data_IF_324377778619
#
_entry.id   IF_324377778619
#
_cell.length_a   1.000
_cell.length_b   1.000
_cell.length_c   1.000
_cell.angle_alpha   90.00
_cell.angle_beta   90.00
_cell.angle_gamma   90.00
#
_symmetry.space_group_name_H-M   'P 1'
#
loop_
_entity.id
_entity.type
_entity.pdbx_description
1 polymer ?
#
# COMPACT_ATOMS: atom_id res chain seq x y z
N UNK A 1 -3.57 -11.90 15.32
CA UNK A 1 -3.81 -12.28 16.01
C UNK A 1 -4.52 -11.37 17.31
N UNK A 2 -4.79 -11.81 18.70
CA UNK A 2 -5.33 -10.99 19.67
C UNK A 2 -4.61 -10.05 20.14
N UNK A 3 -5.22 -9.07 20.88
CA UNK A 3 -4.54 -7.86 21.57
C UNK A 3 -3.59 -8.86 22.87
N UNK A 4 -2.47 -8.44 22.88
CA UNK A 4 -1.41 -8.88 23.56
C UNK A 4 -1.78 -8.92 25.32
N UNK A 5 -2.11 -8.93 25.96
CA UNK A 5 -2.53 -9.15 27.40
C UNK A 5 -1.19 -8.35 28.50
N UNK A 6 -1.10 -7.74 28.91
CA UNK A 6 -0.49 -7.48 30.40
C UNK A 6 0.66 -8.53 30.31
N UNK A 7 0.55 -10.03 30.37
CA UNK A 7 1.86 -10.59 30.75
C UNK A 7 2.62 -10.74 29.78
N UNK A 8 2.18 -11.13 28.30
CA UNK A 8 2.87 -10.56 27.48
C UNK A 8 3.64 -9.72 27.01
N UNK A 9 2.91 -8.39 27.39
CA UNK A 9 4.18 -7.08 27.35
C UNK A 9 5.08 -7.36 28.76
N UNK A 10 4.50 -8.01 29.27
CA UNK A 10 5.62 -8.53 30.62
C UNK A 10 6.88 -9.56 30.78
N UNK A 11 6.18 -10.29 29.31
CA UNK A 11 7.33 -11.36 29.10
C UNK A 11 8.09 -11.19 28.25
N UNK A 12 8.19 -10.47 27.15
CA UNK A 12 9.11 -9.53 26.11
C UNK A 12 9.60 -8.07 26.51
N UNK A 13 9.21 -7.36 28.24
CA UNK A 13 10.14 -6.82 28.44
C UNK A 13 10.23 -5.38 28.18
N UNK A 14 8.95 -5.16 28.00
CA UNK A 14 8.28 -3.80 27.53
C UNK A 14 8.37 -2.93 28.69
N UNK A 15 8.44 -3.45 29.91
CA UNK A 15 8.31 -3.02 31.13
C UNK A 15 9.43 -2.16 31.16
N UNK A 16 10.35 -2.16 30.95
CA UNK A 16 11.84 -1.66 31.44
C UNK A 16 12.31 -0.50 30.65
N UNK A 17 12.21 1.42 30.50
CA UNK A 17 13.22 1.87 30.51
C UNK A 17 14.30 2.27 30.81
N UNK A 18 14.81 3.18 30.53
CA UNK A 18 16.22 3.49 31.24
C UNK A 18 16.51 4.03 32.54
N UNK A 19 17.97 3.79 32.66
CA UNK A 19 18.26 4.47 33.82
C UNK A 19 18.06 6.02 33.78
N UNK A 20 17.99 6.50 35.30
CA UNK A 20 17.06 7.39 36.08
C UNK A 20 17.63 8.79 35.53
N UNK A 21 18.70 8.38 35.29
CA UNK A 21 19.90 9.85 35.04
C UNK A 21 19.84 10.12 33.62
N UNK A 22 18.98 9.21 32.98
CA UNK A 22 18.94 9.87 31.24
C UNK A 22 17.24 9.75 30.45
N UNK A 23 16.48 10.30 31.42
CA UNK A 23 15.14 9.67 31.44
C UNK A 23 14.87 11.56 30.70
N UNK A 24 13.49 11.06 30.43
CA UNK A 24 12.63 12.73 29.43
C UNK A 24 11.23 13.55 30.78
N UNK A 25 11.50 14.52 31.46
CA UNK A 25 10.47 14.80 32.46
C UNK A 25 9.20 14.57 31.64
N UNK A 26 9.20 14.69 30.79
CA UNK A 26 7.62 14.96 29.52
C UNK A 26 7.15 12.85 29.79
N UNK A 27 7.98 12.02 29.78
CA UNK A 27 7.39 10.60 29.93
C UNK A 27 7.14 10.48 31.33
N UNK A 28 6.76 11.16 32.41
CA UNK A 28 6.35 11.41 33.92
C UNK A 28 5.57 10.16 34.10
N UNK A 29 4.38 10.96 32.92
CA UNK A 29 2.83 10.37 33.44
C UNK A 29 2.65 8.44 32.76
N UNK A 30 3.59 8.40 32.07
CA UNK A 30 4.01 7.09 31.31
C UNK A 30 4.91 5.93 32.32
N UNK A 31 5.64 6.69 33.39
CA UNK A 31 6.02 5.80 33.92
C UNK A 31 5.50 5.49 35.22
N UNK A 32 5.57 4.43 35.92
CA UNK A 32 4.80 3.94 36.63
C UNK A 32 5.69 3.86 38.33
N UNK A 33 7.28 3.94 37.95
CA UNK A 33 8.41 3.96 39.03
C UNK A 33 9.69 3.90 38.64
N UNK A 34 10.15 3.59 39.62
CA UNK A 34 11.86 3.18 39.73
C UNK A 34 12.18 1.87 39.66
N UNK A 35 13.40 1.22 39.79
CA UNK A 35 13.82 -0.08 40.57
C UNK A 35 15.08 -0.05 40.10
N UNK A 36 16.13 -0.39 41.21
CA UNK A 36 17.37 -0.73 41.07
C UNK A 36 18.15 0.19 39.96
N UNK A 37 17.65 1.60 40.30
CA UNK A 37 18.35 2.53 39.17
C UNK A 37 17.62 2.38 37.63
N UNK A 38 16.50 2.10 36.88
CA UNK A 38 16.02 1.73 35.80
C UNK A 38 14.46 2.31 36.09
N UNK A 39 13.71 2.54 34.87
CA UNK A 39 12.84 3.37 34.91
C UNK A 39 12.18 1.91 34.72
N UNK A 40 10.04 2.20 35.58
CA UNK A 40 9.39 0.92 35.26
C UNK A 40 8.07 1.61 34.24
N UNK A 41 8.00 1.58 33.11
CA UNK A 41 6.71 1.71 32.04
C UNK A 41 5.90 1.22 32.46
N UNK A 42 4.46 1.86 33.02
CA UNK A 42 3.44 1.72 32.97
C UNK A 42 2.34 0.79 32.15
N UNK A 43 2.27 -0.83 32.49
CA UNK A 43 1.83 -1.75 31.23
C UNK A 43 0.14 -1.37 30.78
N UNK A 44 -0.19 -0.82 31.94
CA UNK A 44 -1.74 -0.51 31.87
C UNK A 44 -1.83 0.71 30.65
N UNK A 45 -1.23 1.68 30.89
CA UNK A 45 -0.73 2.45 29.57
C UNK A 45 -0.77 1.87 28.19
N UNK A 46 0.79 1.21 28.14
CA UNK A 46 0.85 0.51 27.08
C UNK A 46 0.11 -0.23 26.15
N UNK A 47 -0.98 -0.85 27.28
CA UNK A 47 -1.91 -1.96 26.69
C UNK A 47 -3.03 -1.26 25.91
N UNK A 48 -3.49 0.23 26.29
CA UNK A 48 -4.76 0.67 26.39
C UNK A 48 -3.95 1.47 25.04
N UNK A 49 -2.63 2.12 25.17
CA UNK A 49 -2.18 2.76 24.16
C UNK A 49 -1.83 1.88 22.33
N UNK A 50 -1.10 0.93 22.59
CA UNK A 50 -1.08 -0.16 21.73
C UNK A 50 -2.01 -0.55 21.04
N UNK A 51 -3.66 -0.99 21.60
CA UNK A 51 -4.26 -1.28 21.24
C UNK A 51 -5.29 -0.25 20.25
N UNK A 52 -5.08 1.31 20.65
CA UNK A 52 -5.42 2.40 19.97
C UNK A 52 -4.40 2.73 18.71
N UNK A 53 -2.94 2.77 18.75
CA UNK A 53 -2.19 2.44 17.72
C UNK A 53 -2.83 1.33 16.70
N UNK A 54 -2.76 0.32 17.24
CA UNK A 54 -3.29 -0.87 16.69
C UNK A 54 -4.35 -0.88 15.54
N UNK A 55 -5.92 -0.02 16.11
CA UNK A 55 -6.73 0.35 15.46
C UNK A 55 -6.79 1.68 14.89
N UNK A 56 -5.81 2.25 15.00
CA UNK A 56 -5.50 3.75 13.54
C UNK A 56 -4.46 3.36 12.48
N UNK A 57 -3.66 2.31 12.49
CA UNK A 57 -2.79 1.99 11.52
C UNK A 57 -3.93 0.85 11.06
N UNK A 58 -4.75 0.30 11.62
CA UNK A 58 -5.94 -0.19 10.64
C UNK A 58 -6.93 0.55 9.95
N UNK A 59 -7.25 1.21 10.23
CA UNK A 59 -8.13 2.09 9.67
C UNK A 59 -7.36 2.78 8.63
N UNK A 60 -5.89 3.15 8.63
CA UNK A 60 -5.07 3.52 6.81
C UNK A 60 -5.25 2.47 6.50
N UNK A 61 -4.74 1.37 6.55
CA UNK A 61 -4.86 0.41 5.93
C UNK A 61 -5.85 0.18 5.06
N UNK A 62 -7.29 -0.11 5.83
CA UNK A 62 -8.85 0.05 5.41
C UNK A 62 -8.92 0.60 3.98
N UNK A 63 -8.22 1.99 4.56
CA UNK A 63 -8.72 2.95 3.12
C UNK A 63 -7.59 2.70 1.82
N UNK A 64 -6.78 2.08 1.76
CA UNK A 64 -5.85 1.83 1.05
C UNK A 64 -4.83 2.82 1.19
N UNK A 65 -4.36 3.37 2.21
CA UNK A 65 -3.39 4.19 3.01
C UNK A 65 -1.66 3.23 3.17
N UNK A 66 -0.79 4.11 2.62
CA UNK A 66 0.59 4.04 2.55
C UNK A 66 1.07 3.78 4.01
N UNK A 67 1.61 3.23 4.79
CA UNK A 67 2.06 3.18 6.22
C UNK A 67 3.81 2.88 6.28
N UNK A 68 5.03 3.96 6.37
CA UNK A 68 5.96 3.88 6.38
C UNK A 68 6.38 3.12 7.45
N UNK A 69 7.20 1.93 7.93
CA UNK A 69 7.33 1.48 8.96
C UNK A 69 9.10 1.78 8.72
N UNK A 70 9.51 2.03 10.11
CA UNK A 70 10.71 3.26 10.30
C UNK A 70 11.53 2.33 11.65
N UNK A 71 12.72 2.23 11.70
CA UNK A 71 13.60 1.36 12.53
C UNK A 71 15.23 1.16 11.96
N UNK A 72 15.92 1.58 12.22
CA UNK A 72 17.42 1.59 12.19
C UNK A 72 18.04 0.81 13.63
N UNK A 73 17.51 0.66 14.46
CA UNK A 73 17.98 -0.39 16.05
C UNK A 73 18.11 -1.32 15.46
N UNK A 74 19.43 -1.71 15.57
CA UNK A 74 19.79 -3.19 15.52
C UNK A 74 18.65 -4.12 15.84
N UNK A 75 18.07 -3.49 17.48
CA UNK A 75 17.00 -4.45 17.15
C UNK A 75 14.80 -4.61 16.96
N UNK A 76 15.07 -3.38 16.10
CA UNK A 76 13.73 -3.48 15.74
C UNK A 76 14.12 -3.43 13.82
N UNK A 77 15.46 -3.54 13.29
CA UNK A 77 15.66 -4.02 11.73
C UNK A 77 15.25 -4.65 11.18
N UNK A 78 15.34 -6.31 11.76
CA UNK A 78 14.43 -7.29 10.81
C UNK A 78 13.21 -7.31 10.88
N UNK A 79 12.51 -6.96 12.19
CA UNK A 79 10.97 -6.59 12.58
C UNK A 79 10.50 -5.69 12.13
N UNK A 80 10.60 -4.78 11.48
CA UNK A 80 10.85 -3.86 10.51
C UNK A 80 10.55 -4.06 8.81
N UNK A 81 11.34 -4.87 8.63
CA UNK A 81 11.29 -5.31 7.12
C UNK A 81 10.50 -6.83 7.00
N UNK A 82 10.45 -7.76 7.86
CA UNK A 82 10.12 -8.82 7.80
C UNK A 82 7.89 -7.97 8.06
N UNK A 83 7.74 -7.32 8.98
CA UNK A 83 6.24 -7.22 8.84
C UNK A 83 6.15 -6.00 8.03
N UNK A 84 6.94 -5.27 7.48
CA UNK A 84 6.42 -4.53 5.96
C UNK A 84 6.80 -4.94 4.52
N UNK A 85 7.66 -6.25 4.40
CA UNK A 85 7.49 -7.16 3.56
C UNK A 85 6.23 -7.63 3.37
N UNK A 86 5.52 -8.75 4.53
CA UNK A 86 4.72 -9.09 4.84
C UNK A 86 3.08 -8.55 4.20
N UNK A 87 3.23 -6.83 4.50
CA UNK A 87 2.32 -6.39 3.95
C UNK A 87 2.06 -5.39 3.12
N UNK A 88 3.48 -5.67 2.15
CA UNK A 88 3.47 -4.72 1.28
C UNK A 88 3.56 -3.54 1.25
N UNK A 89 4.49 -2.72 2.42
CA UNK A 89 4.08 -1.23 2.34
C UNK A 89 6.26 -0.82 2.67
N UNK A 90 6.04 0.38 2.63
CA UNK A 90 7.69 0.33 2.67
C UNK A 90 7.96 0.66 4.15
N UNK A 91 9.66 0.71 3.74
CA UNK A 91 10.25 0.52 5.06
C UNK A 91 11.85 1.30 5.11
N UNK A 92 11.87 1.49 5.58
CA UNK A 92 13.44 1.85 6.69
C UNK A 92 14.11 1.41 7.64
N UNK A 93 15.02 0.66 7.46
CA UNK A 93 15.96 -0.51 8.29
C UNK A 93 17.19 -0.54 8.62
N UNK A 94 17.87 0.60 7.45
CA UNK A 94 19.55 1.07 7.57
C UNK A 94 19.52 1.93 8.27
N UNK A 95 19.18 2.90 7.57
CA UNK A 95 19.82 4.54 8.18
C UNK A 95 18.27 5.40 7.20
N UNK A 96 18.26 6.26 8.40
CA UNK A 96 17.17 7.19 7.63
C UNK A 96 18.41 8.39 6.50
N UNK A 97 17.90 8.83 5.30
CA UNK A 97 18.18 9.88 4.76
C UNK A 97 17.31 10.90 4.94
N UNK A 98 17.99 11.94 5.40
CA UNK A 98 17.33 13.44 5.74
C UNK A 98 17.15 14.39 4.56
N UNK A 99 15.61 14.14 4.41
CA UNK A 99 15.14 14.73 3.33
C UNK A 99 14.29 13.61 2.70
N UNK A 100 14.13 12.84 3.01
CA UNK A 100 13.47 10.89 2.71
C UNK A 100 11.89 11.32 2.38
N UNK A 101 10.99 12.63 3.42
CA UNK A 101 10.10 12.58 3.73
C UNK A 101 9.88 14.55 2.84
N UNK A 102 10.21 15.14 3.33
CA UNK A 102 10.49 16.63 3.32
C UNK A 102 10.93 17.32 2.36
N UNK A 103 11.89 16.19 1.35
CA UNK A 103 11.99 16.83 -0.02
C UNK A 103 12.03 14.93 -0.89
N UNK A 104 10.77 14.96 -0.81
CA UNK A 104 10.27 13.73 -1.55
C UNK A 104 10.74 13.53 -2.98
N UNK A 105 10.75 14.89 -4.40
CA UNK A 105 10.98 14.76 -5.05
C UNK A 105 12.74 14.42 -6.01
N UNK A 106 13.53 15.01 -5.22
CA UNK A 106 14.60 14.42 -5.24
C UNK A 106 15.00 13.02 -4.80
N UNK A 107 14.25 12.74 -3.69
CA UNK A 107 14.24 11.25 -3.54
C UNK A 107 13.35 10.32 -4.52
N UNK A 108 12.31 10.97 -5.25
CA UNK A 108 11.71 9.90 -6.18
C UNK A 108 13.15 9.60 -7.41
N UNK A 109 13.74 11.09 -7.81
CA UNK A 109 14.73 10.63 -8.81
C UNK A 109 15.95 10.05 -8.02
N UNK A 110 16.10 9.15 -7.12
CA UNK A 110 16.84 8.92 -6.50
C UNK A 110 16.39 7.49 -6.44
N UNK A 111 14.72 6.99 -6.27
CA UNK A 111 14.25 5.98 -6.58
C UNK A 111 14.27 5.67 -8.04
N UNK A 112 13.92 6.34 -9.11
CA UNK A 112 13.88 6.05 -10.55
C UNK A 112 14.89 5.78 -11.10
N UNK A 113 16.36 6.95 -10.40
CA UNK A 113 18.13 5.79 -10.84
C UNK A 113 17.95 4.33 -9.94
N UNK A 114 17.82 4.00 -9.05
CA UNK A 114 17.71 2.66 -8.67
C UNK A 114 16.87 1.42 -9.47
N UNK A 115 15.60 1.82 -9.89
CA UNK A 115 15.33 1.33 -10.68
C UNK A 115 15.98 1.03 -12.00
N UNK A 116 16.72 2.08 -12.70
CA UNK A 116 17.04 2.20 -14.46
C UNK A 116 18.10 1.54 -13.79
N UNK A 117 19.33 1.07 -12.74
CA UNK A 117 20.25 0.26 -12.71
C UNK A 117 20.08 -0.72 -12.31
N UNK A 118 18.82 -1.41 -11.45
CA UNK A 118 18.00 -2.41 -11.19
C UNK A 118 17.88 -3.13 -12.94
N UNK A 119 16.91 -2.11 -13.49
CA UNK A 119 16.88 -2.63 -15.09
C UNK A 119 18.16 -2.89 -15.59
N UNK A 120 19.04 -2.08 -15.84
CA UNK A 120 20.63 -2.64 -16.39
C UNK A 120 21.39 -3.83 -16.13
N UNK A 121 20.98 -3.76 -14.75
CA UNK A 121 21.81 -4.75 -14.07
C UNK A 121 21.20 -6.76 -14.65
N UNK A 122 19.44 -6.65 -14.37
CA UNK A 122 19.18 -7.84 -14.86
C UNK A 122 18.41 -7.85 -15.94
N UNK A 123 18.99 -6.84 -16.92
CA UNK A 123 18.94 -7.33 -18.32
C UNK A 123 20.89 -7.89 -18.86
N UNK A 124 21.30 -7.73 -17.85
CA UNK A 124 22.70 -7.93 -18.66
C UNK A 124 23.50 -6.90 -19.21
N UNK A 125 22.99 -5.30 -19.03
CA UNK A 125 23.90 -4.56 -19.66
C UNK A 125 24.88 -3.90 -19.00
N UNK A 126 24.48 -4.29 -17.43
CA UNK A 126 26.11 -3.42 -16.79
C UNK A 126 27.60 -4.16 -16.91
N UNK A 127 27.56 -5.85 -17.55
CA UNK A 127 28.39 -6.70 -17.90
C UNK A 127 28.82 -6.08 -19.40
N UNK A 128 28.53 -5.58 -20.08
CA UNK A 128 28.88 -4.90 -21.27
C UNK A 128 29.85 -3.86 -21.31
N UNK A 129 29.43 -2.86 -20.39
CA UNK A 129 30.44 -2.13 -19.71
C UNK A 129 32.16 -2.20 -19.72
N UNK A 130 32.96 -1.13 -20.14
CA UNK A 130 34.30 -1.50 -19.51
C UNK A 130 34.04 -1.52 -17.88
N UNK A 131 35.28 -2.61 -17.39
CA UNK A 131 35.17 -3.04 -15.86
C UNK A 131 35.34 -1.50 -14.68
N UNK A 132 35.84 -0.18 -14.65
CA UNK A 132 35.35 0.73 -14.44
C UNK A 132 34.32 1.53 -14.67
N UNK A 133 33.77 1.16 -15.32
CA UNK A 133 32.40 1.64 -15.33
C UNK A 133 31.10 1.19 -14.61
N UNK A 134 31.08 -0.34 -14.91
CA UNK A 134 30.54 -1.56 -14.55
C UNK A 134 30.47 -1.08 -13.00
N UNK A 135 31.76 -1.58 -12.39
CA UNK A 135 32.31 -1.14 -10.74
C UNK A 135 31.51 0.15 -10.32
N UNK A 136 31.86 1.21 -11.01
CA UNK A 136 30.86 2.52 -10.62
C UNK A 136 29.55 2.34 -10.78
N UNK A 137 28.68 1.75 -11.04
CA UNK A 137 27.41 1.36 -11.10
C UNK A 137 26.94 0.40 -10.21
N UNK A 138 27.58 -0.81 -10.23
CA UNK A 138 27.41 -1.53 -9.03
C UNK A 138 27.71 -0.84 -7.97
N UNK A 139 28.59 -0.64 -7.69
CA UNK A 139 28.72 0.46 -6.04
C UNK A 139 27.81 1.28 -5.94
N UNK A 140 27.22 2.04 -7.33
CA UNK A 140 26.00 2.99 -6.87
C UNK A 140 24.91 2.35 -6.66
N UNK A 141 24.59 1.51 -7.63
CA UNK A 141 23.17 0.26 -7.18
C UNK A 141 23.55 -0.21 -5.56
N UNK A 142 24.15 -0.95 -5.58
CA UNK A 142 24.11 -1.45 -3.79
C UNK A 142 24.13 -0.39 -2.76
N UNK A 143 24.36 0.86 -2.97
CA UNK A 143 24.63 1.65 -1.77
C UNK A 143 23.13 2.04 -2.07
N UNK A 144 22.74 2.63 -3.38
CA UNK A 144 21.18 2.84 -3.61
C UNK A 144 19.89 1.93 -2.95
N UNK A 145 19.74 0.38 -3.19
CA UNK A 145 19.61 -0.85 -2.76
C UNK A 145 19.53 -1.11 -1.20
N UNK A 146 20.91 -0.79 -0.10
CA UNK A 146 21.22 -0.71 1.26
C UNK A 146 20.12 0.37 1.36
N UNK A 147 20.37 1.74 0.88
CA UNK A 147 19.44 3.28 1.68
C UNK A 147 17.94 3.33 1.40
N UNK A 148 17.64 2.86 -0.04
CA UNK A 148 16.36 2.79 -0.52
C UNK A 148 15.66 1.79 -0.64
N UNK A 149 16.21 0.80 -0.63
CA UNK A 149 15.33 -0.56 -1.11
C UNK A 149 13.94 -0.70 -0.41
N UNK A 150 13.75 -0.55 1.01
CA UNK A 150 12.31 -0.39 1.10
C UNK A 150 11.45 0.50 1.04
N UNK A 151 12.15 1.85 0.39
CA UNK A 151 11.24 2.52 -0.26
C UNK A 151 10.65 2.73 -1.67
N UNK A 152 11.47 1.72 -2.42
CA UNK A 152 11.48 1.58 -3.43
C UNK A 152 9.94 1.62 -4.30
N UNK A 153 9.30 1.45 -3.46
CA UNK A 153 7.75 0.91 -4.40
C UNK A 153 7.01 2.86 -3.91
N UNK A 154 7.64 3.20 -3.19
CA UNK A 154 7.06 4.40 -2.72
C UNK A 154 6.43 5.67 -3.68
N UNK A 155 5.44 5.75 -4.33
CA UNK A 155 5.03 6.68 -5.65
C UNK A 155 4.58 7.90 -4.62
N UNK A 156 4.13 7.71 -3.77
CA UNK A 156 3.62 9.05 -2.69
C UNK A 156 3.84 9.30 -1.15
N UNK A 157 4.05 10.45 -0.65
CA UNK A 157 4.13 10.18 0.75
C UNK A 157 3.44 9.70 1.34
N UNK A 158 3.56 8.60 2.69
CA UNK A 158 2.95 7.74 3.57
C UNK A 158 1.60 8.38 4.37
N UNK A 159 0.73 7.77 4.84
CA UNK A 159 -0.38 8.36 5.67
C UNK A 159 -0.48 8.31 6.79
N UNK A 160 0.35 7.34 7.42
CA UNK A 160 0.81 7.49 8.85
C UNK A 160 2.62 6.78 8.66
N UNK A 161 3.32 7.07 9.72
CA UNK A 161 4.68 6.32 9.76
C UNK A 161 4.69 5.41 11.39
N UNK A 162 5.07 4.38 11.68
CA UNK A 162 5.72 3.22 12.50
C UNK A 162 6.60 3.68 13.34
N UNK A 163 7.05 4.55 14.03
CA UNK A 163 8.79 4.91 14.40
C UNK A 163 9.12 4.15 15.43
N UNK A 164 10.20 3.45 15.48
CA UNK A 164 11.06 2.45 16.59
C UNK A 164 12.35 3.19 16.76
N UNK A 165 12.61 3.46 18.45
CA UNK A 165 13.68 4.37 18.47
C UNK A 165 13.39 5.62 18.05
N UNK A 166 12.60 6.38 18.66
CA UNK A 166 12.07 7.88 18.18
C UNK A 166 13.65 9.17 18.74
N UNK A 167 14.77 8.41 19.28
CA UNK A 167 15.72 8.91 19.71
C UNK A 167 16.78 8.76 18.42
N UNK A 168 17.05 7.77 17.79
CA UNK A 168 18.14 7.27 16.72
C UNK A 168 17.25 7.86 15.23
N UNK A 169 16.09 7.72 15.21
CA UNK A 169 14.57 8.46 13.68
C UNK A 169 14.74 9.92 14.45
N UNK A 170 15.21 10.67 15.11
CA UNK A 170 14.59 12.34 15.29
C UNK A 170 14.74 12.76 14.00
N UNK A 171 15.37 12.78 12.81
CA UNK A 171 15.60 13.30 11.85
C UNK A 171 13.93 12.73 11.36
N UNK A 172 13.45 11.96 11.35
CA UNK A 172 12.33 11.24 10.70
C UNK A 172 11.23 11.75 11.22
N UNK A 173 11.27 11.88 12.85
CA UNK A 173 10.21 12.34 13.28
C UNK A 173 10.25 13.35 13.11
N UNK A 174 10.89 15.01 13.46
CA UNK A 174 10.69 15.98 12.50
C UNK A 174 10.57 16.19 11.30
N UNK A 175 10.47 15.08 10.22
CA UNK A 175 10.17 14.97 8.97
C UNK A 175 8.53 15.00 8.79
N UNK A 176 8.04 14.24 9.41
CA UNK A 176 6.84 13.61 9.61
C UNK A 176 6.14 14.59 10.24
N UNK A 177 6.68 14.94 11.31
CA UNK A 177 6.15 16.19 12.55
C UNK A 177 5.71 17.54 10.98
N UNK A 178 6.71 18.00 10.39
CA UNK A 178 6.52 19.15 9.41
C UNK A 178 5.63 19.02 8.40
N UNK A 179 5.58 17.73 8.16
CA UNK A 179 4.47 17.84 6.72
C UNK A 179 3.15 16.96 7.39
N UNK A 180 2.86 17.18 9.03
CA UNK A 180 1.99 16.59 9.62
C UNK A 180 1.43 15.22 9.22
N UNK A 181 2.50 14.10 8.98
CA UNK A 181 2.18 12.81 9.01
C UNK A 181 2.15 12.13 10.01
N UNK A 182 0.87 11.45 10.60
CA UNK A 182 0.52 10.98 11.91
C UNK A 182 1.72 9.84 13.25
N UNK A 183 2.33 10.04 13.74
CA UNK A 183 3.16 9.00 14.10
C UNK A 183 2.96 7.84 14.97
N UNK A 184 3.17 7.28 14.74
CA UNK A 184 2.96 5.85 15.48
C UNK A 184 4.39 5.53 16.46
N UNK A 185 4.70 5.68 17.61
CA UNK A 185 5.45 5.53 18.01
C UNK A 185 6.63 4.74 20.05
N UNK A 186 7.06 3.61 19.33
CA UNK A 186 7.48 3.23 20.76
C UNK A 186 8.56 4.70 21.48
N UNK A 187 7.59 4.42 22.82
CA UNK A 187 8.29 5.63 23.55
C UNK A 187 9.14 5.22 24.75
N UNK A 188 10.38 4.93 24.82
CA UNK A 188 11.01 4.81 26.10
C UNK A 188 10.72 6.34 27.12
N UNK A 189 11.32 6.03 28.20
CA UNK A 189 11.57 7.08 29.07
C UNK A 189 12.27 7.96 29.07
N UNK A 190 13.40 8.06 27.87
CA UNK A 190 14.62 8.81 27.51
C UNK A 190 14.29 9.37 26.30
N UNK A 191 12.76 9.49 25.99
CA UNK A 191 12.31 10.05 24.57
C UNK A 191 10.98 10.81 25.22
N UNK A 192 11.23 12.15 24.20
CA UNK A 192 10.03 13.60 23.93
C UNK A 192 8.86 12.45 23.56
N UNK A 193 7.71 12.34 24.41
CA UNK A 193 6.43 11.93 23.70
C UNK A 193 5.65 13.10 22.56
N UNK A 194 5.96 13.99 23.21
CA UNK A 194 5.09 15.49 22.32
C UNK A 194 5.06 15.03 21.02
N UNK A 195 5.42 15.19 20.27
CA UNK A 195 5.36 15.00 18.47
C UNK A 195 5.05 13.58 17.94
N UNK A 196 3.93 12.89 18.92
CA UNK A 196 3.86 11.79 18.93
C UNK A 196 2.70 11.33 19.00
N UNK A 197 1.27 11.35 17.20
CA UNK A 197 0.09 11.45 17.92
C UNK A 197 -0.24 9.99 18.51
N UNK A 198 0.03 8.98 18.38
CA UNK A 198 -0.15 7.71 18.91
C UNK A 198 1.11 7.19 19.53
N UNK A 199 1.72 7.27 20.86
CA UNK A 199 2.51 7.13 21.69
C UNK A 199 2.29 5.37 21.86
N UNK A 200 3.31 4.46 21.85
CA UNK A 200 3.30 3.43 22.75
C UNK A 200 4.77 3.39 23.85
N UNK A 201 4.20 3.20 24.70
CA UNK A 201 5.20 3.21 25.96
C UNK A 201 5.63 1.99 26.51
N UNK A 202 7.10 2.29 26.20
CA UNK A 202 7.41 0.60 26.05
C UNK A 202 9.01 0.73 25.69
N UNK A 203 10.14 -0.36 26.01
CA UNK A 203 11.90 -0.41 25.64
C UNK A 203 11.74 -0.90 24.49
N UNK A 204 12.42 0.17 24.45
CA UNK A 204 12.87 0.08 22.47
C UNK A 204 14.41 -1.00 22.46
N UNK A 205 14.76 -0.84 23.66
CA UNK A 205 16.28 -1.91 23.68
C UNK A 205 16.17 -3.39 23.42
N UNK A 206 14.81 -3.93 23.96
CA UNK A 206 14.79 -5.59 23.62
C UNK A 206 14.15 -5.39 22.52
N UNK A 207 14.55 -6.87 22.10
CA UNK A 207 14.43 -6.87 20.53
C UNK A 207 12.89 -8.07 20.75
N UNK A 208 12.60 -8.99 21.51
CA UNK A 208 11.35 -8.83 21.56
C UNK A 208 10.51 -8.01 21.96
N UNK A 209 10.50 -6.84 22.42
CA UNK A 209 9.67 -5.89 22.97
C UNK A 209 9.33 -5.26 21.62
N UNK A 210 10.68 -4.86 20.72
CA UNK A 210 10.19 -4.48 19.31
C UNK A 210 9.24 -5.57 18.87
N UNK A 211 9.81 -6.39 18.20
CA UNK A 211 8.80 -8.16 17.74
C UNK A 211 7.75 -7.71 17.96
N UNK A 212 7.42 -7.84 19.42
CA UNK A 212 5.63 -7.36 19.96
C UNK A 212 5.40 -6.47 19.79
N UNK A 213 5.92 -5.17 19.55
CA UNK A 213 4.91 -3.97 18.78
C UNK A 213 4.84 -3.98 17.47
N UNK A 214 6.28 -4.23 16.71
CA UNK A 214 6.04 -4.16 15.26
C UNK A 214 4.84 -5.15 15.31
N UNK A 215 5.38 -6.68 15.50
CA UNK A 215 4.00 -7.29 15.13
C UNK A 215 2.44 -7.45 15.48
N UNK A 216 2.42 -7.13 16.72
CA UNK A 216 1.29 -6.28 16.42
C UNK A 216 0.51 -5.31 16.20
N UNK A 217 0.86 -4.16 15.65
CA UNK A 217 0.63 -2.87 14.71
C UNK A 217 0.65 -3.86 13.41
N UNK A 218 1.69 -4.44 12.88
CA UNK A 218 2.29 -4.70 11.15
C UNK A 218 1.01 -6.08 10.85
N UNK A 219 0.63 -7.03 11.81
CA UNK A 219 -0.62 -7.92 11.66
C UNK A 219 -1.98 -7.04 11.25
N UNK A 220 -2.37 -6.33 12.32
CA UNK A 220 -3.39 -5.57 12.03
C UNK A 220 -3.25 -4.58 10.55
N UNK A 221 -2.57 -4.34 10.19
CA UNK A 221 -2.24 -3.40 8.69
C UNK A 221 -2.30 -4.64 7.73
N UNK A 222 -2.21 -5.80 7.66
CA UNK A 222 -1.84 -7.16 7.12
C UNK A 222 -3.20 -7.20 6.89
N UNK A 223 -4.09 -7.68 7.67
CA UNK A 223 -5.30 -8.20 8.02
C UNK A 223 -6.32 -7.11 7.25
N UNK A 224 -5.89 -5.80 7.70
CA UNK A 224 -6.76 -4.53 7.24
C UNK A 224 -6.35 -4.44 5.31
N UNK A 225 -5.19 -4.41 5.01
CA UNK A 225 -4.55 -4.47 3.64
C UNK A 225 -4.92 -5.55 2.67
N UNK A 226 -4.76 -6.96 3.27
CA UNK A 226 -5.70 -7.52 2.87
C UNK A 226 -7.14 -7.67 2.48
N UNK A 227 -7.81 -6.92 3.23
CA UNK A 227 -9.52 -6.88 3.28
C UNK A 227 -9.65 -6.08 2.23
N UNK A 228 -8.52 -4.82 2.18
CA UNK A 228 -9.06 -3.70 1.04
C UNK A 228 -8.63 -4.35 -0.05
N UNK A 229 -7.47 -5.32 -0.94
CA UNK A 229 -7.24 -5.38 -1.63
C UNK A 229 -8.31 -6.43 -2.13
N UNK A 230 -9.11 -7.39 -1.18
CA UNK A 230 -9.84 -8.08 -1.69
C UNK A 230 -11.22 -7.26 -2.34
N UNK A 231 -11.73 -5.87 -1.86
CA UNK A 231 -12.17 -5.47 -1.96
C UNK A 231 -12.40 -4.11 -3.32
N UNK A 232 -10.58 -4.25 -3.30
CA UNK A 232 -10.31 -3.34 -4.76
C UNK A 232 -10.82 -4.04 -5.74
N UNK A 233 -10.64 -5.56 -5.30
CA UNK A 233 -10.11 -6.64 -7.07
C UNK A 233 -11.89 -6.57 -7.20
N UNK A 234 -12.77 -7.03 -6.18
CA UNK A 234 -13.91 -7.20 -6.52
C UNK A 234 -15.10 -6.23 -7.20
N UNK A 235 -14.33 -4.81 -6.95
CA UNK A 235 -15.21 -3.63 -7.34
C UNK A 235 -14.66 -3.34 -8.81
N UNK A 236 -13.01 -3.60 -8.97
CA UNK A 236 -12.90 -3.71 -10.52
C UNK A 236 -13.36 -4.79 -11.72
N UNK A 237 -13.38 -5.54 -10.86
CA UNK A 237 -14.14 -6.79 -11.48
C UNK A 237 -15.87 -6.38 -11.83
N UNK A 238 -16.75 -6.17 -10.54
CA UNK A 238 -17.65 -5.02 -11.42
C UNK A 238 -17.98 -4.25 -11.98
N UNK A 239 -16.80 -3.20 -12.04
CA UNK A 239 -17.21 -2.12 -12.85
C UNK A 239 -16.60 -2.67 -14.37
N UNK A 240 -15.56 -3.79 -14.60
CA UNK A 240 -15.03 -4.18 -15.90
C UNK A 240 -15.93 -5.37 -16.37
N UNK A 241 -17.01 -5.78 -15.47
CA UNK A 241 -18.79 -6.50 -15.78
C UNK A 241 -19.21 -5.53 -16.20
N UNK A 242 -19.59 -4.27 -16.02
CA UNK A 242 -20.38 -3.47 -16.24
C UNK A 242 -20.20 -2.35 -17.78
N UNK A 243 -18.46 -2.57 -17.75
CA UNK A 243 -18.28 -1.99 -19.05
C UNK A 243 -18.64 -2.66 -20.00
N UNK A 244 -18.35 -4.36 -19.83
CA UNK A 244 -18.69 -4.84 -21.06
C UNK A 244 -20.00 -5.13 -21.40
N UNK A 245 -21.13 -5.10 -20.25
CA UNK A 245 -22.08 -4.95 -20.62
C UNK A 245 -22.80 -3.56 -21.40
N UNK A 246 -22.38 -2.66 -20.78
CA UNK A 246 -22.74 -1.58 -21.59
C UNK A 246 -21.97 -0.78 -22.92
N UNK A 247 -20.67 -2.22 -23.36
CA UNK A 247 -20.34 -2.23 -24.91
C UNK A 247 -21.17 -3.22 -25.16
N UNK A 248 -21.57 -3.98 -25.38
CA UNK A 248 -22.44 -5.28 -25.58
C UNK A 248 -23.72 -4.58 -26.06
N UNK A 249 -24.67 -3.78 -25.14
CA UNK A 249 -25.76 -2.52 -25.51
C UNK A 249 -25.37 -2.24 -26.69
N UNK A 250 -24.63 -1.40 -26.59
CA UNK A 250 -24.32 -0.27 -27.64
C UNK A 250 -24.17 -1.29 -29.05
N UNK A 251 -23.39 -2.30 -28.98
CA UNK A 251 -22.80 -3.39 -30.45
C UNK A 251 -24.18 -3.53 -30.54
N UNK A 252 -25.25 -3.95 -29.61
CA UNK A 252 -27.02 -4.37 -30.22
C UNK A 252 -27.34 -3.47 -30.75
N UNK A 253 -27.07 -2.46 -30.56
CA UNK A 253 -27.91 -0.60 -30.24
C UNK A 253 -27.66 -0.04 -32.20
N UNK A 254 -26.41 -0.70 -32.41
CA UNK A 254 -25.63 -0.18 -33.58
C UNK A 254 -26.27 -0.83 -34.59
N UNK A 255 -25.98 -2.60 -33.95
CA UNK A 255 -26.62 -3.91 -35.04
C UNK A 255 -27.87 -3.71 -35.33
N UNK A 256 -28.92 -2.72 -34.37
CA UNK A 256 -29.94 -2.87 -34.76
C UNK A 256 -30.51 -1.70 -36.01
N UNK A 257 -29.90 -0.87 -35.19
CA UNK A 257 -29.83 0.77 -35.80
C UNK A 257 -29.21 0.55 -37.70
N UNK A 258 -27.99 -0.18 -37.73
CA UNK A 258 -27.64 -0.85 -39.10
C UNK A 258 -29.12 -1.66 -40.04
N UNK A 259 -29.14 -2.55 -39.48
CA UNK A 259 -30.34 -4.01 -39.79
C UNK A 259 -31.40 -2.76 -40.41
N UNK A 260 -31.89 -1.57 -39.08
CA UNK A 260 -32.60 -1.05 -39.80
C UNK A 260 -32.87 0.09 -40.74
N UNK A 261 -31.88 0.59 -41.25
CA UNK A 261 -31.84 1.60 -42.36
C UNK A 261 -31.24 0.69 -43.48
N UNK A 262 -30.40 -0.76 -43.44
CA UNK A 262 -30.49 -1.95 -44.13
C UNK A 262 -32.25 -2.19 -45.16
N UNK A 263 -32.69 -2.09 -44.08
CA UNK A 263 -34.13 -2.59 -44.33
C UNK A 263 -34.91 -1.19 -44.67
N UNK A 264 -34.82 -0.25 -44.76
CA UNK A 264 -35.46 0.93 -45.02
C UNK A 264 -34.71 1.46 -46.34
N UNK A 265 -33.35 1.10 -46.91
CA UNK A 265 -32.90 1.16 -48.11
C UNK A 265 -33.33 0.51 -49.35
N UNK A 266 -33.54 -1.28 -48.84
CA UNK A 266 -33.92 -2.46 -49.09
C UNK A 266 -35.40 -2.15 -49.64
N UNK A 267 -36.42 -1.80 -48.66
CA UNK A 267 -37.87 -1.08 -48.97
C UNK A 267 -37.78 0.58 -50.30
N UNK A 268 -36.76 1.26 -50.06
CA UNK A 268 -36.66 1.95 -51.00
C UNK A 268 -36.13 1.74 -52.13
N UNK A 269 -35.52 0.54 -52.43
CA UNK A 269 -34.84 -0.07 -53.54
C UNK A 269 -36.54 -0.70 -54.43
N UNK A 270 -36.69 -1.21 -53.50
CA UNK A 270 -38.23 -2.33 -53.61
C UNK A 270 -39.80 -1.17 -54.29
N UNK A 271 -39.32 0.11 -54.78
CA UNK A 271 -40.43 0.87 -55.57
C UNK A 271 -42.04 0.06 -55.43
N UNK A 272 -42.84 0.70 -55.68
CA UNK A 272 -44.36 0.21 -55.89
C UNK A 272 -44.69 -0.56 -57.58
N UNK A 273 -44.60 -1.72 -57.77
CA UNK A 273 -44.63 -2.51 -59.37
C UNK A 273 -45.56 -3.66 -58.47
N UNK A 274 -46.34 -4.12 -58.83
CA UNK A 274 -47.30 -5.24 -58.51
C UNK A 274 -48.92 -5.28 -59.13
N UNK A 275 -49.29 -4.42 -59.87
CA UNK A 275 -50.92 -4.88 -60.43
C UNK A 275 -51.02 -4.60 -61.81
N UNK A 276 -51.91 -5.19 -62.46
CA UNK A 276 -52.72 -4.95 -63.96
C UNK A 276 -51.64 -5.65 -64.96
N UNK A 277 -51.34 -6.81 -65.00
CA UNK A 277 -51.66 -7.50 -66.59
C UNK A 277 -52.65 -8.81 -66.67
N UNK A 278 -53.20 -8.87 -67.10
CA UNK A 278 -54.18 -9.68 -67.36
C UNK A 278 -55.75 -10.38 -68.12
N UNK A 279 -56.39 -9.26 -68.66
CA UNK A 279 -57.95 -9.57 -69.40
C UNK A 279 -58.14 -8.52 -70.62
N UNK A 280 -57.82 -9.54 -71.96
CA UNK A 280 -58.78 -9.75 -72.64
C UNK A 280 -58.57 -11.12 -73.52
N UNK A 281 -60.25 -11.06 -73.90
CA UNK A 281 -60.42 -12.25 -74.73
C UNK A 281 -59.92 -12.46 -76.41
N UNK A 282 -59.57 -13.70 -76.75
CA UNK A 282 -60.61 -14.40 -77.78
C UNK A 282 -60.30 -15.44 -77.76
N UNK A 283 -61.63 -16.23 -77.87
CA UNK A 283 -61.95 -17.47 -78.68
C UNK A 283 -61.45 -18.88 -78.83
N UNK A 284 -61.40 -19.95 -77.80
CA UNK A 284 -62.25 -20.82 -79.12
C UNK A 284 -61.40 -22.14 -79.72
N UNK A 285 -61.60 -23.21 -80.14
CA UNK A 285 -62.79 -24.40 -79.66
C UNK A 285 -61.84 -25.61 -79.78
N UNK A 286 -62.29 -27.30 -79.14
CA UNK A 286 -63.66 -27.16 -78.87
C UNK A 286 -63.62 -28.94 -79.56
N UNK A 287 -64.43 -29.98 -78.68
CA UNK A 287 -64.35 -31.43 -78.62
C UNK A 287 -63.15 -32.20 -78.03
N UNK A 288 -63.25 -33.15 -77.50
CA UNK A 288 -64.34 -34.41 -77.33
C UNK A 288 -64.45 -35.23 -76.48
N UNK A 289 -65.63 -36.44 -76.16
CA UNK A 289 -65.03 -36.83 -75.08
C UNK A 289 -64.65 -38.71 -75.03
N UNK A 290 -64.65 -38.79 -73.79
CA UNK A 290 -64.56 -40.26 -73.45
C UNK A 290 -63.48 -41.41 -74.43
N UNK A 291 -63.48 -42.94 -74.07
CA UNK A 291 -64.11 -43.65 -72.00
C UNK A 291 -62.95 -43.02 -71.07
#
# INVERSE_FOLDING_TARGET
>A
MPEPGIKELLEAGLHFGHQTRRWDPRMRQYIFGERDGIHIIDLLQTEHMLAEARRFASDVAVKGGTILFVGTKKQARDAVKEWADRCDMPYVNQRWLGGLLTNFHTMSARIERLHELTALRDEGQLDLLPTKERMARESELEKLEYNLGGVRGMKRLPQAAVIIDLKTEAIGVREAERLRIPIIGLVDSNVDPLPIEYPVPGNDDSIRSCELVIGTIGEAVFEAAQSWRKAEADRRAEEESRRRREEEERQRAEAEERARKEAEEAAAAAGPGGEAAGTSQATGTGQGASP
#
